data_IF_726110282935
#
_entry.id   IF_726110282935
#
_cell.length_a   1.000
_cell.length_b   1.000
_cell.length_c   1.000
_cell.angle_alpha   90.00
_cell.angle_beta   90.00
_cell.angle_gamma   90.00
#
_symmetry.space_group_name_H-M   'P 1'
#
loop_
_entity.id
_entity.type
_entity.pdbx_description
1 polymer ?
#
# COMPACT_ATOMS: atom_id res chain seq x y z
N UNK A 1 -0.24 -7.40 -37.11
CA UNK A 1 -0.40 -8.82 -36.59
C UNK A 1 0.02 -8.73 -34.90
N UNK A 2 -1.63 -9.03 -34.38
CA UNK A 2 -1.87 -8.77 -32.91
C UNK A 2 -1.81 -9.96 -32.93
N UNK A 3 -1.54 -10.72 -31.76
CA UNK A 3 -1.63 -12.21 -30.68
C UNK A 3 -2.55 -11.69 -29.74
N UNK A 4 -4.20 -12.21 -30.20
CA UNK A 4 -5.23 -12.40 -29.32
C UNK A 4 -5.49 -13.72 -28.86
N UNK A 5 -5.32 -14.00 -27.24
CA UNK A 5 -5.57 -14.91 -26.88
C UNK A 5 -6.00 -14.87 -25.33
N UNK A 6 -7.81 -15.87 -25.21
CA UNK A 6 -8.14 -15.69 -24.03
C UNK A 6 -8.93 -16.95 -23.58
N UNK A 7 -8.90 -17.61 -22.56
CA UNK A 7 -10.03 -18.29 -22.46
C UNK A 7 -11.41 -17.80 -22.16
N UNK A 8 -11.66 -16.34 -21.52
CA UNK A 8 -12.62 -16.19 -21.51
C UNK A 8 -13.34 -15.18 -21.99
N UNK A 9 -13.19 -15.00 -23.74
CA UNK A 9 -13.54 -14.39 -24.91
C UNK A 9 -14.96 -14.02 -24.48
N UNK A 10 -15.75 -15.09 -24.68
CA UNK A 10 -17.30 -15.20 -24.48
C UNK A 10 -18.30 -14.79 -23.21
N UNK A 11 -17.40 -15.29 -22.28
CA UNK A 11 -17.53 -15.34 -20.84
C UNK A 11 -18.67 -13.80 -20.85
N UNK A 12 -19.98 -13.64 -20.38
CA UNK A 12 -20.59 -12.65 -20.05
C UNK A 12 -20.26 -11.58 -18.77
N UNK A 13 -19.93 -12.36 -17.79
CA UNK A 13 -19.70 -11.85 -16.36
C UNK A 13 -18.55 -11.15 -16.14
N UNK A 14 -17.57 -10.97 -17.28
CA UNK A 14 -16.28 -10.12 -16.97
C UNK A 14 -16.81 -8.72 -17.15
N UNK A 15 -18.03 -8.66 -18.43
CA UNK A 15 -18.58 -7.39 -19.28
C UNK A 15 -19.86 -6.62 -18.34
N UNK A 16 -20.49 -7.69 -17.62
CA UNK A 16 -21.67 -7.10 -17.45
C UNK A 16 -20.85 -6.73 -15.78
N UNK A 17 -20.13 -6.74 -15.05
CA UNK A 17 -19.26 -6.62 -13.65
C UNK A 17 -18.76 -5.08 -14.24
N UNK A 18 -17.97 -5.17 -15.51
CA UNK A 18 -17.10 -3.92 -15.51
C UNK A 18 -18.26 -2.95 -16.18
N UNK A 19 -19.32 -3.11 -16.90
CA UNK A 19 -20.76 -2.24 -17.37
C UNK A 19 -21.13 -1.60 -15.75
N UNK A 20 -21.10 -2.22 -14.42
CA UNK A 20 -21.59 -2.17 -13.22
C UNK A 20 -20.83 -1.28 -12.36
N UNK A 21 -19.66 -1.77 -12.71
CA UNK A 21 -18.74 -0.87 -11.87
C UNK A 21 -18.32 0.20 -12.43
N UNK A 22 -18.56 0.61 -13.76
CA UNK A 22 -18.26 2.01 -14.67
C UNK A 22 -20.11 2.78 -13.85
N UNK A 23 -21.13 2.34 -14.44
CA UNK A 23 -21.89 2.83 -13.20
C UNK A 23 -21.83 3.24 -11.69
N UNK A 24 -21.24 2.69 -10.92
CA UNK A 24 -21.21 2.59 -9.77
C UNK A 24 -19.94 3.76 -10.08
N UNK A 25 -18.85 4.42 -10.69
CA UNK A 25 -17.67 5.07 -10.32
C UNK A 25 -19.09 6.67 -10.85
N UNK A 26 -19.83 7.03 -11.91
CA UNK A 26 -20.53 7.68 -11.51
C UNK A 26 -21.59 8.36 -10.90
N UNK A 27 -22.04 7.21 -10.50
CA UNK A 27 -23.83 7.36 -9.48
C UNK A 27 -22.77 7.90 -7.95
N UNK A 28 -21.72 7.00 -7.92
CA UNK A 28 -21.21 7.50 -6.21
C UNK A 28 -19.93 8.30 -6.10
N UNK A 29 -19.83 8.99 -7.17
CA UNK A 29 -18.77 10.04 -6.90
C UNK A 29 -17.50 9.47 -6.74
N UNK A 30 -16.58 8.22 -7.26
CA UNK A 30 -15.89 7.50 -6.93
C UNK A 30 -14.49 8.30 -6.74
N UNK A 31 -14.06 8.52 -7.97
CA UNK A 31 -13.31 9.36 -8.26
C UNK A 31 -12.74 10.68 -7.22
N UNK A 32 -13.84 11.66 -7.03
CA UNK A 32 -13.57 12.39 -5.87
C UNK A 32 -13.74 12.03 -4.47
N UNK A 33 -14.46 10.79 -4.34
CA UNK A 33 -14.41 10.28 -3.12
C UNK A 33 -12.35 9.69 -2.84
N UNK A 34 -11.65 8.89 -3.63
CA UNK A 34 -10.66 8.46 -3.82
C UNK A 34 -9.59 9.74 -3.31
N UNK A 35 -10.05 10.99 -4.18
CA UNK A 35 -8.88 11.98 -3.96
C UNK A 35 -9.19 12.54 -2.65
N UNK A 36 -10.06 12.77 -2.61
CA UNK A 36 -10.41 13.28 -0.87
C UNK A 36 -9.50 12.36 0.01
N UNK A 37 -9.72 11.02 0.22
CA UNK A 37 -8.88 10.31 1.16
C UNK A 37 -7.57 10.16 0.70
N UNK A 38 -7.02 9.87 -0.24
CA UNK A 38 -5.67 10.03 -0.76
C UNK A 38 -4.85 11.61 0.09
N UNK A 39 -6.06 12.58 -0.34
CA UNK A 39 -5.26 13.66 0.07
C UNK A 39 -5.54 13.61 1.82
N UNK A 40 -6.55 13.28 2.37
CA UNK A 40 -6.44 12.93 4.17
C UNK A 40 -4.97 12.37 4.01
N UNK A 41 -4.71 11.06 3.78
CA UNK A 41 -3.82 10.47 3.74
C UNK A 41 -2.29 10.83 3.98
N UNK A 42 -2.05 11.47 3.21
CA UNK A 42 -0.79 12.53 2.54
C UNK A 42 -0.97 13.62 3.67
N UNK A 43 -1.64 14.40 4.24
CA UNK A 43 -1.83 14.83 5.05
C UNK A 43 -1.16 14.52 6.08
N UNK A 44 -1.69 13.30 6.57
CA UNK A 44 -1.70 12.50 8.02
C UNK A 44 -0.26 12.06 8.10
N UNK A 45 0.18 11.43 7.31
CA UNK A 45 1.41 10.64 6.60
C UNK A 45 2.60 11.71 6.86
N UNK A 46 2.67 12.79 6.19
CA UNK A 46 3.63 13.35 5.51
C UNK A 46 4.98 13.82 6.40
N UNK A 47 4.49 13.97 7.36
CA UNK A 47 5.48 14.22 8.65
C UNK A 47 6.05 13.23 9.17
N UNK A 48 5.37 11.96 9.69
CA UNK A 48 5.67 10.68 10.42
C UNK A 48 6.90 10.28 9.29
N UNK A 49 6.55 9.94 8.21
CA UNK A 49 7.10 9.26 7.01
C UNK A 49 8.68 10.03 6.72
N UNK A 50 8.42 11.22 6.39
CA UNK A 50 9.81 12.16 6.46
C UNK A 50 10.76 11.63 8.11
N UNK A 51 10.21 11.23 9.12
CA UNK A 51 11.06 11.66 10.04
C UNK A 51 12.01 10.27 10.23
N UNK A 52 11.04 9.01 9.09
CA UNK A 52 11.45 7.54 8.88
C UNK A 52 11.96 7.90 7.63
N UNK A 53 12.46 8.45 6.97
CA UNK A 53 13.48 8.64 5.99
C UNK A 53 12.68 7.72 4.60
N UNK A 54 11.30 7.66 4.62
CA UNK A 54 10.41 7.30 3.48
C UNK A 54 9.62 7.94 2.65
N UNK A 55 9.45 8.40 1.49
CA UNK A 55 9.18 9.15 0.54
C UNK A 55 7.62 8.73 0.30
N UNK A 56 6.69 9.64 0.20
CA UNK A 56 5.31 9.23 -0.31
C UNK A 56 5.64 9.41 -1.68
N UNK A 57 5.59 9.07 -2.42
CA UNK A 57 5.09 8.94 -4.36
C UNK A 57 3.67 8.05 -4.96
N UNK A 58 4.17 8.48 -6.25
CA UNK A 58 2.74 8.00 -6.87
C UNK A 58 1.43 9.22 -6.39
N UNK A 59 0.30 8.49 -7.50
CA UNK A 59 -1.18 9.09 -6.92
C UNK A 59 -2.04 9.33 -6.21
N UNK A 60 -2.40 10.17 -5.69
CA UNK A 60 -3.33 10.44 -4.72
C UNK A 60 -4.19 9.38 -4.29
N UNK A 61 -4.81 8.72 -5.19
CA UNK A 61 -5.97 7.24 -5.13
C UNK A 61 -4.60 6.00 -4.69
N UNK A 62 -3.24 5.91 -5.84
CA UNK A 62 -2.63 4.66 -5.58
C UNK A 62 -0.86 5.14 -4.52
N UNK A 63 -1.10 5.81 -3.18
CA UNK A 63 0.16 6.17 -2.80
C UNK A 63 1.00 5.15 -2.63
N UNK A 64 2.41 5.88 -2.70
CA UNK A 64 3.40 3.96 -3.08
C UNK A 64 4.58 4.59 -1.83
N UNK A 65 4.77 4.12 -0.73
CA UNK A 65 6.04 4.11 0.68
C UNK A 65 7.29 3.82 -0.19
N UNK A 66 7.70 4.75 -0.48
CA UNK A 66 9.25 4.70 -0.88
C UNK A 66 10.47 5.16 0.34
N UNK A 67 10.91 3.53 0.85
CA UNK A 67 12.15 2.97 1.72
C UNK A 67 12.59 3.75 0.75
N UNK A 68 13.77 4.89 1.62
CA UNK A 68 15.24 5.35 1.18
C UNK A 68 16.45 4.80 1.80
N UNK A 69 16.10 3.92 3.15
CA UNK A 69 17.40 3.10 3.57
C UNK A 69 18.21 2.29 2.64
N UNK A 70 19.70 2.34 2.96
CA UNK A 70 20.45 1.09 2.17
C UNK A 70 19.87 -0.38 2.52
N UNK A 71 18.89 -0.76 3.53
CA UNK A 71 18.32 -1.79 3.56
C UNK A 71 16.42 -1.91 3.14
N UNK A 72 15.98 -0.84 2.02
CA UNK A 72 15.24 -0.57 2.10
C UNK A 72 14.17 -2.23 2.32
N UNK A 73 14.34 -3.49 1.47
CA UNK A 73 13.24 -4.90 1.75
C UNK A 73 13.76 -4.98 2.76
N UNK A 74 14.50 -5.13 3.89
CA UNK A 74 14.15 -5.22 5.13
C UNK A 74 13.38 -4.50 5.93
N UNK A 75 13.71 -2.86 5.70
CA UNK A 75 12.35 -1.66 6.36
C UNK A 75 11.51 -2.50 5.89
N UNK A 76 11.18 -2.39 4.72
CA UNK A 76 9.16 -2.95 3.79
C UNK A 76 8.79 -3.89 4.41
N UNK A 77 9.80 -5.66 4.51
CA UNK A 77 9.46 -6.58 5.15
C UNK A 77 8.97 -6.52 6.24
N UNK A 78 10.03 -5.82 7.63
CA UNK A 78 9.09 -5.63 8.78
C UNK A 78 8.41 -4.47 9.07
N UNK A 79 7.85 -3.65 8.18
CA UNK A 79 6.62 -2.90 8.09
C UNK A 79 5.57 -3.33 8.01
N UNK A 80 5.55 -4.18 6.93
CA UNK A 80 4.71 -5.13 6.66
C UNK A 80 4.44 -6.02 7.56
N UNK A 81 5.15 -6.74 8.46
CA UNK A 81 5.41 -7.58 9.35
C UNK A 81 4.57 -7.58 9.89
N UNK A 82 5.13 -5.59 10.56
CA UNK A 82 4.51 -5.52 12.23
C UNK A 82 2.95 -4.88 12.14
N UNK A 83 2.54 -3.92 10.77
CA UNK A 83 1.17 -3.59 10.00
C UNK A 83 0.12 -4.58 10.53
N UNK A 84 0.74 -5.60 10.09
CA UNK A 84 -0.47 -7.27 10.00
C UNK A 84 -0.67 -7.45 11.71
N UNK A 85 -0.38 -7.17 12.33
CA UNK A 85 -0.23 -7.91 14.00
C UNK A 85 -1.45 -6.32 14.77
N UNK A 86 -1.66 -5.27 13.94
CA UNK A 86 -2.30 -3.89 13.81
C UNK A 86 -3.91 -4.51 13.06
N UNK A 87 -3.62 -5.83 12.54
CA UNK A 87 -4.72 -6.12 11.05
C UNK A 87 -4.79 -5.30 10.04
N UNK A 88 -3.83 -4.79 9.57
CA UNK A 88 -3.41 -4.40 7.99
C UNK A 88 -2.99 -5.59 7.42
N UNK A 89 -3.42 -5.41 6.60
CA UNK A 89 -2.50 -5.79 5.07
C UNK A 89 -2.00 -5.46 4.47
N UNK A 90 -1.32 -4.57 5.03
CA UNK A 90 -0.41 -3.23 4.64
C UNK A 90 0.79 -3.41 3.64
N UNK A 91 1.39 -2.83 2.54
CA UNK A 91 2.51 -3.33 1.73
C UNK A 91 3.07 -1.52 1.23
N UNK A 92 3.85 -1.51 1.15
CA UNK A 92 4.03 -0.55 0.28
C UNK A 92 3.47 0.15 -0.95
N UNK A 93 2.34 -0.52 -1.48
CA UNK A 93 1.77 0.51 -2.23
C UNK A 93 0.32 0.17 -1.88
N UNK A 94 -0.28 1.29 -1.94
CA UNK A 94 -2.35 1.50 -0.79
C UNK A 94 -3.01 1.81 -2.07
N UNK A 95 -3.79 0.99 -2.29
CA UNK A 95 -4.89 0.89 -3.26
C UNK A 95 -6.18 1.50 -2.11
N UNK A 96 -6.43 3.29 -2.53
CA UNK A 96 -7.86 3.26 -1.95
C UNK A 96 -9.14 2.53 -2.61
N UNK A 97 -10.36 2.62 -2.34
CA UNK A 97 -11.56 2.39 -2.35
C UNK A 97 -12.99 2.90 -1.50
N UNK A 98 -13.67 2.59 -2.13
CA UNK A 98 -14.76 3.51 -1.17
C UNK A 98 -15.65 2.51 -0.26
N UNK A 99 -14.35 2.00 0.31
CA UNK A 99 -14.83 1.38 1.94
C UNK A 99 -13.49 2.32 2.49
N UNK A 100 -12.74 2.56 2.29
CA UNK A 100 -11.87 3.71 2.78
C UNK A 100 -12.72 5.05 3.69
N UNK A 101 -12.36 5.03 5.02
CA UNK A 101 -13.43 6.54 5.35
C UNK A 101 -11.95 7.20 6.08
N UNK A 102 -11.97 8.47 6.80
CA UNK A 102 -11.16 8.71 7.78
C UNK A 102 -10.60 8.14 8.58
N UNK A 103 -11.92 7.61 9.55
CA UNK A 103 -11.55 6.31 10.70
C UNK A 103 -10.69 5.39 10.55
N UNK A 104 -10.67 4.53 9.00
CA UNK A 104 -9.60 3.97 8.94
C UNK A 104 -8.13 4.07 8.37
N UNK A 105 -8.29 5.58 8.18
CA UNK A 105 -6.99 6.34 8.02
C UNK A 105 -6.35 6.90 8.98
N UNK A 106 -7.26 7.17 9.89
CA UNK A 106 -6.87 7.16 11.36
C UNK A 106 -6.06 6.16 11.90
N UNK A 107 -6.63 5.38 12.23
CA UNK A 107 -6.49 4.05 12.62
C UNK A 107 -5.22 3.34 12.16
N UNK A 108 -4.89 3.31 10.79
CA UNK A 108 -3.68 2.97 10.01
C UNK A 108 -2.43 4.42 10.54
N UNK A 109 -2.69 5.27 10.83
CA UNK A 109 -1.88 6.41 10.81
C UNK A 109 -1.40 6.15 12.38
N UNK A 110 -1.93 5.91 13.23
CA UNK A 110 -2.16 5.19 14.73
C UNK A 110 -0.86 4.18 15.00
N UNK A 111 -1.18 2.89 13.96
CA UNK A 111 -0.56 1.59 14.14
C UNK A 111 0.70 1.91 12.92
N UNK A 112 0.89 2.85 12.18
CA UNK A 112 1.80 3.14 11.30
C UNK A 112 3.11 3.72 12.58
N UNK A 113 2.34 4.91 12.69
CA UNK A 113 3.39 5.56 14.31
C UNK A 113 4.19 4.88 15.09
N UNK A 114 3.51 3.94 15.56
CA UNK A 114 4.24 2.96 16.59
C UNK A 114 5.40 1.57 15.69
N UNK A 115 4.63 1.76 14.56
CA UNK A 115 5.66 0.76 13.74
C UNK A 115 7.09 1.10 13.48
N UNK A 116 7.04 2.72 12.79
CA UNK A 116 7.80 3.17 12.19
C UNK A 116 8.91 4.02 13.36
N UNK A 117 8.50 3.69 14.33
CA UNK A 117 9.37 4.63 15.99
C UNK A 117 10.19 3.25 15.91
N UNK A 118 9.71 1.76 16.15
CA UNK A 118 10.14 0.70 16.11
C UNK A 118 11.29 0.38 15.15
N UNK A 119 11.09 0.52 13.74
CA UNK A 119 11.76 0.47 12.65
C UNK A 119 12.50 1.36 12.74
N UNK A 120 12.75 2.48 12.88
CA UNK A 120 13.54 3.79 13.39
C UNK A 120 14.56 3.10 14.34
N UNK A 121 14.13 2.60 15.32
CA UNK A 121 15.00 2.47 16.71
C UNK A 121 15.99 1.41 15.76
N UNK A 122 15.39 0.20 15.38
CA UNK A 122 15.98 -1.11 15.56
C UNK A 122 17.11 -1.12 14.11
N UNK A 123 16.52 -0.06 13.26
CA UNK A 123 17.51 0.17 12.38
C UNK A 123 18.63 1.04 12.56
N UNK A 124 18.53 2.04 13.47
CA UNK A 124 20.10 2.85 13.87
C UNK A 124 20.48 2.03 14.73
N UNK A 125 20.47 1.08 15.49
CA UNK A 125 20.63 -0.24 16.18
C UNK A 125 21.52 -1.09 14.99
N UNK A 126 21.12 -1.22 13.69
CA UNK A 126 21.88 -2.37 12.93
C UNK A 126 21.34 -3.15 12.86
N UNK A 127 20.11 -3.79 14.17
CA UNK A 127 19.91 -4.95 14.39
C UNK A 127 17.81 -5.32 13.75
N UNK A 128 18.05 -4.34 12.45
CA UNK A 128 16.39 -4.69 11.93
C UNK A 128 15.80 -5.83 11.84
N UNK A 129 17.26 -7.01 11.43
CA UNK A 129 16.69 -8.11 10.79
C UNK A 129 16.38 -9.03 11.57
N UNK A 130 17.44 -9.15 12.90
CA UNK A 130 17.19 -9.92 13.99
C UNK A 130 15.52 -10.26 14.35
N UNK A 131 14.50 -8.66 14.26
CA UNK A 131 12.89 -8.93 14.41
C UNK A 131 12.05 -9.06 13.23
N UNK A 132 12.43 -9.21 12.04
CA UNK A 132 12.14 -10.05 11.15
C UNK A 132 11.76 -11.67 10.88
N UNK A 133 10.17 -11.95 10.85
CA UNK A 133 10.04 -13.29 10.90
C UNK A 133 10.01 -13.69 8.90
N UNK A 134 10.82 -14.72 9.10
CA UNK A 134 11.10 -15.03 7.65
C UNK A 134 11.83 -14.56 6.39
N UNK A 135 11.58 -14.90 5.56
CA UNK A 135 12.53 -14.32 4.66
C UNK A 135 12.08 -12.82 3.83
N UNK A 136 13.13 -11.78 3.66
CA UNK A 136 12.93 -10.76 3.30
C UNK A 136 12.05 -10.49 1.50
N UNK A 137 11.56 -9.74 1.70
CA UNK A 137 11.01 -9.57 0.43
C UNK A 137 11.66 -9.19 -0.57
N UNK A 138 10.95 -9.45 -1.69
CA UNK A 138 11.93 -9.78 -3.06
C UNK A 138 11.86 -8.15 -3.95
N UNK A 139 12.75 -7.64 -4.56
CA UNK A 139 12.74 -6.72 -5.17
C UNK A 139 12.69 -7.10 -6.72
N UNK A 140 11.47 -6.73 -7.17
CA UNK A 140 11.26 -7.21 -9.07
C UNK A 140 10.87 -8.79 -8.83
N UNK A 141 10.21 -9.10 -10.63
CA UNK A 141 10.16 -10.24 -10.91
C UNK A 141 10.99 -11.34 -10.87
N UNK A 142 11.12 -12.02 -10.26
CA UNK A 142 11.84 -13.25 -10.24
C UNK A 142 11.53 -14.63 -10.20
N UNK A 143 11.48 -15.49 -11.49
CA UNK A 143 11.47 -16.63 -11.85
C UNK A 143 11.36 -17.39 -10.67
N UNK A 144 10.65 -18.49 -10.54
CA UNK A 144 11.16 -19.37 -9.37
C UNK A 144 11.55 -20.53 -9.98
N UNK A 145 13.13 -20.96 -10.59
CA UNK A 145 13.56 -22.14 -11.22
C UNK A 145 14.00 -22.74 -10.41
#
# INVERSE_FOLDING_TARGET
DSFISSSYWTERTGYAASLEVLKQFDEKNVIDHLIKIGNYFKRKMELMLNQANINLIGMHTVPILSFNQKNNLECKTFFTQEMMKFGFLASNIIYFSLSHNKKIIDDYHEAASVVLEKLNLYNKKGELSKYISGPICHAGFKRLT
#
